data_IF_140653637318
#
_entry.id   IF_140653637318
#
_cell.length_a   1.000
_cell.length_b   1.000
_cell.length_c   1.000
_cell.angle_alpha   90.00
_cell.angle_beta   90.00
_cell.angle_gamma   90.00
#
_symmetry.space_group_name_H-M   'P 1'
#
loop_
_entity.id
_entity.type
_entity.pdbx_description
1 polymer ?
#
# COMPACT_ATOMS: atom_id res chain seq x y z
N UNK A 1 0.50 17.58 0.95
CA UNK A 1 0.68 16.39 0.84
C UNK A 1 -0.06 15.38 -0.33
N UNK A 2 -1.96 14.92 0.34
CA UNK A 2 -2.23 14.59 -0.59
C UNK A 2 -2.64 15.05 -2.12
N UNK A 3 -2.56 16.19 -2.27
CA UNK A 3 -2.52 16.94 -3.60
C UNK A 3 -1.70 16.78 -4.24
N UNK A 4 -0.36 16.59 -3.57
CA UNK A 4 0.88 16.22 -4.19
C UNK A 4 1.40 14.98 -4.74
N UNK A 5 0.78 13.88 -4.06
CA UNK A 5 0.75 12.58 -4.21
C UNK A 5 -0.22 12.66 -5.15
N UNK A 6 -1.64 12.96 -5.34
CA UNK A 6 -2.65 13.01 -6.29
C UNK A 6 -2.21 13.92 -7.70
N UNK A 7 -0.81 14.84 -7.92
CA UNK A 7 -0.61 14.97 -8.98
C UNK A 7 1.11 14.13 -9.36
N UNK A 8 1.53 13.97 -8.47
CA UNK A 8 2.56 12.44 -8.83
C UNK A 8 1.84 11.27 -9.31
N UNK A 9 0.59 11.05 -9.25
CA UNK A 9 0.22 9.95 -9.59
C UNK A 9 -0.04 10.48 -11.28
N UNK A 10 -1.06 11.67 -11.29
CA UNK A 10 -1.17 12.24 -12.41
C UNK A 10 0.10 12.02 -13.42
N UNK A 11 0.93 12.97 -13.07
CA UNK A 11 2.43 12.86 -13.86
C UNK A 11 2.68 11.53 -14.83
N UNK A 12 2.15 10.50 -13.71
CA UNK A 12 2.57 9.32 -13.79
C UNK A 12 2.10 8.76 -15.50
N UNK A 13 0.38 8.77 -15.07
CA UNK A 13 -0.13 8.58 -15.94
C UNK A 13 -0.46 8.90 -17.22
N UNK A 14 -0.05 10.75 -16.90
CA UNK A 14 0.21 11.23 -18.36
C UNK A 14 1.46 11.36 -19.25
N UNK A 15 2.29 10.68 -18.67
CA UNK A 15 3.55 11.01 -18.98
C UNK A 15 4.44 9.64 -19.12
N UNK A 16 4.36 8.35 -18.85
CA UNK A 16 4.93 7.22 -18.18
C UNK A 16 5.14 6.75 -19.85
N UNK A 17 4.53 6.76 -20.80
CA UNK A 17 4.91 6.85 -21.94
C UNK A 17 5.69 7.05 -22.85
N UNK A 18 6.34 8.46 -22.89
CA UNK A 18 7.14 9.24 -22.97
C UNK A 18 8.44 9.01 -22.64
N UNK A 19 8.23 7.94 -21.52
CA UNK A 19 9.98 7.91 -20.93
C UNK A 19 9.55 6.51 -21.17
N UNK A 20 9.10 5.61 -21.91
CA UNK A 20 9.17 4.17 -22.62
C UNK A 20 8.49 3.00 -21.40
N UNK A 21 7.37 3.69 -20.41
CA UNK A 21 6.88 2.68 -19.64
C UNK A 21 5.46 2.36 -20.44
N UNK A 22 4.94 1.21 -19.80
CA UNK A 22 4.07 0.88 -20.39
C UNK A 22 2.05 1.93 -19.72
N UNK A 23 1.67 2.49 -20.37
CA UNK A 23 0.52 3.25 -19.50
C UNK A 23 -0.85 2.31 -19.15
N UNK A 24 -0.73 1.30 -19.52
CA UNK A 24 -1.82 0.32 -18.99
C UNK A 24 -1.06 -0.81 -18.07
N UNK A 25 0.49 -0.37 -17.47
CA UNK A 25 0.57 -1.37 -16.61
C UNK A 25 1.28 -0.43 -15.52
N UNK A 26 0.38 0.58 -14.81
CA UNK A 26 0.52 1.11 -14.07
C UNK A 26 -0.07 0.50 -12.71
N UNK A 27 1.40 0.45 -11.57
CA UNK A 27 1.05 -0.01 -10.32
C UNK A 27 1.68 0.83 -9.53
N UNK A 28 1.05 1.24 -7.76
CA UNK A 28 0.78 2.09 -6.98
C UNK A 28 1.57 1.58 -5.65
N UNK A 29 2.94 1.32 -5.28
CA UNK A 29 3.30 1.13 -4.20
C UNK A 29 3.52 2.43 -2.97
N UNK A 30 2.86 1.43 -1.99
CA UNK A 30 2.81 2.71 -0.37
C UNK A 30 3.69 2.00 0.80
N UNK A 31 4.48 2.72 1.29
CA UNK A 31 5.37 2.03 2.80
C UNK A 31 5.10 2.94 4.13
N UNK A 32 4.28 2.25 4.96
CA UNK A 32 4.05 2.93 6.26
C UNK A 32 3.35 4.44 6.01
N UNK A 33 3.93 5.42 6.29
CA UNK A 33 2.85 7.13 5.93
C UNK A 33 2.65 7.00 4.41
N UNK A 34 3.36 6.89 3.41
CA UNK A 34 3.39 6.63 2.18
C UNK A 34 2.33 5.95 1.60
N UNK A 35 2.53 4.40 2.41
CA UNK A 35 0.98 3.57 2.27
C UNK A 35 -0.56 4.47 2.81
N UNK A 36 -0.23 4.76 3.91
CA UNK A 36 -1.61 5.54 4.38
C UNK A 36 -2.44 6.87 3.08
N UNK A 37 -1.04 7.62 2.74
CA UNK A 37 -1.25 8.67 1.80
C UNK A 37 -1.98 8.37 0.69
N UNK A 38 -1.16 6.98 -0.03
CA UNK A 38 -1.68 6.37 -1.20
C UNK A 38 -2.74 6.28 -1.39
N UNK A 39 -3.75 5.27 -0.03
CA UNK A 39 -4.54 4.82 0.10
C UNK A 39 -5.78 5.80 0.05
N UNK A 40 -5.37 7.39 1.02
CA UNK A 40 -6.20 8.43 0.71
C UNK A 40 -6.00 8.79 -0.78
N UNK A 41 -5.21 8.70 -1.36
CA UNK A 41 -5.12 9.51 -2.46
C UNK A 41 -6.31 8.43 -3.25
N UNK A 42 -6.04 7.27 -3.36
CA UNK A 42 -6.94 6.67 -4.17
C UNK A 42 -8.29 6.55 -3.93
N UNK A 43 -8.90 6.38 -2.49
CA UNK A 43 -10.04 6.52 -2.58
C UNK A 43 -10.77 8.07 -2.79
N UNK A 44 -9.91 8.98 -2.40
CA UNK A 44 -10.21 10.34 -2.65
C UNK A 44 -10.49 10.67 -4.33
N UNK A 45 -10.06 9.97 -4.64
CA UNK A 45 -10.41 10.27 -6.36
C UNK A 45 -10.97 8.95 -7.43
N UNK A 46 -11.48 7.87 -6.57
CA UNK A 46 -12.54 7.34 -6.77
C UNK A 46 -13.83 8.12 -6.11
N UNK A 47 -13.90 8.79 -4.85
CA UNK A 47 -15.38 9.19 -4.90
C UNK A 47 -15.40 10.47 -5.29
N UNK A 48 -14.23 11.17 -5.81
CA UNK A 48 -14.41 12.22 -7.01
C UNK A 48 -15.13 11.78 -8.51
N UNK A 49 -14.45 10.06 -8.81
CA UNK A 49 -14.89 10.25 -10.12
C UNK A 49 -16.52 9.65 -10.01
N UNK A 50 -17.02 9.07 -8.92
CA UNK A 50 -18.24 8.60 -8.82
C UNK A 50 -19.25 9.87 -8.54
N UNK A 51 -18.72 10.84 -8.59
CA UNK A 51 -19.90 12.02 -8.45
C UNK A 51 -19.85 12.76 -9.75
N UNK A 52 -20.43 13.87 -9.69
CA UNK A 52 -20.92 14.86 -10.78
C UNK A 52 -20.07 15.70 -11.07
N UNK A 53 -18.87 15.42 -11.99
CA UNK A 53 -17.74 16.70 -11.89
C UNK A 53 -16.90 15.61 -12.71
N UNK A 54 -16.41 14.85 -13.59
CA UNK A 54 -14.90 14.48 -13.69
C UNK A 54 -13.94 15.49 -14.40
N UNK A 55 -13.25 16.50 -13.82
CA UNK A 55 -12.26 17.54 -14.14
C UNK A 55 -10.91 16.93 -13.70
N UNK A 56 -10.88 15.16 -13.55
CA UNK A 56 -9.61 15.08 -12.48
C UNK A 56 -8.52 14.49 -13.62
N UNK A 57 -7.21 15.06 -13.54
CA UNK A 57 -6.10 14.35 -14.29
C UNK A 57 -5.60 13.36 -14.52
N UNK A 58 -6.34 12.23 -14.07
CA UNK A 58 -5.70 10.75 -14.12
C UNK A 58 -7.44 10.18 -13.18
N UNK A 59 -7.46 8.70 -13.73
CA UNK A 59 -8.32 7.84 -13.40
C UNK A 59 -8.12 6.98 -12.46
N UNK A 60 -8.37 6.29 -11.64
CA UNK A 60 -7.89 5.48 -10.40
C UNK A 60 -8.31 4.13 -11.23
N UNK A 61 -8.81 3.48 -13.16
CA UNK A 61 -8.95 2.77 -13.30
C UNK A 61 -7.42 2.79 -14.16
N UNK A 62 -6.77 3.47 -14.11
CA UNK A 62 -5.38 3.44 -14.40
C UNK A 62 -4.17 2.85 -13.46
N UNK A 63 -4.70 2.56 -12.35
CA UNK A 63 -3.68 1.96 -11.49
C UNK A 63 -4.52 0.39 -11.57
N UNK A 64 -3.25 -0.12 -11.96
CA UNK A 64 -3.74 -2.08 -12.01
C UNK A 64 -3.39 -2.71 -10.45
N UNK A 65 -3.14 -2.07 -9.41
CA UNK A 65 -3.05 -2.42 -8.26
C UNK A 65 -2.04 -1.66 -7.14
N UNK A 66 -2.78 -1.53 -6.25
CA UNK A 66 -1.89 -0.84 -5.05
C UNK A 66 -1.62 -1.84 -3.87
N UNK A 67 -0.41 -1.64 -3.75
CA UNK A 67 -0.01 -2.48 -2.55
C UNK A 67 1.21 -1.75 -1.62
N UNK A 68 -0.21 -2.07 -0.86
CA UNK A 68 0.33 -0.91 1.10
C UNK A 68 1.11 -1.95 2.11
N UNK A 69 2.04 -1.70 2.13
CA UNK A 69 3.01 -1.74 3.02
C UNK A 69 3.07 -1.32 4.26
N UNK A 70 3.05 -1.97 5.58
CA UNK A 70 2.84 -1.39 6.48
C UNK A 70 2.44 -0.23 6.93
N UNK A 71 1.51 0.09 6.49
CA UNK A 71 0.76 1.31 6.18
C UNK A 71 -0.40 1.81 7.53
N UNK A 72 -1.00 2.82 7.62
CA UNK A 72 -2.01 3.19 8.46
C UNK A 72 -3.12 3.07 7.91
N UNK A 73 -4.56 2.74 8.19
CA UNK A 73 -5.65 2.91 7.45
C UNK A 73 -7.04 3.87 8.28
N UNK A 74 -6.61 3.69 9.90
CA UNK A 74 -7.84 4.11 10.33
C UNK A 74 -6.95 5.09 11.57
N UNK A 75 -6.52 6.45 11.71
CA UNK A 75 -5.53 7.14 12.32
C UNK A 75 -6.21 6.99 13.72
N UNK A 76 -7.75 7.46 13.80
CA UNK A 76 -8.72 7.26 15.49
C UNK A 76 -7.81 6.12 16.13
N UNK A 77 -7.88 5.46 15.95
CA UNK A 77 -7.14 4.36 16.57
C UNK A 77 -5.74 4.17 17.27
N UNK A 78 -5.00 4.93 16.33
CA UNK A 78 -3.96 5.01 16.48
C UNK A 78 -3.13 6.50 17.22
N UNK A 79 -3.86 7.24 17.05
CA UNK A 79 -3.29 8.24 18.19
C UNK A 79 -3.05 8.29 19.33
N UNK A 80 -3.73 7.45 20.59
CA UNK A 80 -2.87 7.07 21.33
C UNK A 80 -1.55 6.33 21.42
N UNK A 81 -2.10 5.07 20.79
CA UNK A 81 -0.69 4.15 20.15
C UNK A 81 0.76 4.74 19.55
N UNK A 82 0.64 5.72 18.86
CA UNK A 82 1.63 6.65 18.37
C UNK A 82 2.22 7.48 19.64
N UNK A 83 1.39 8.09 20.18
CA UNK A 83 1.93 8.91 21.49
C UNK A 83 2.57 7.94 22.28
N UNK A 84 2.23 7.02 22.39
CA UNK A 84 2.92 5.66 23.12
C UNK A 84 4.18 5.37 23.05
N UNK A 85 4.07 4.89 21.69
CA UNK A 85 5.31 4.94 20.78
C UNK A 85 6.29 5.74 20.39
N UNK A 86 6.63 7.08 21.46
CA UNK A 86 7.07 8.47 20.94
C UNK A 86 6.65 9.64 19.96
N UNK A 87 5.87 9.18 19.24
CA UNK A 87 5.25 10.13 18.02
C UNK A 87 4.06 10.82 18.96
N UNK A 88 4.47 11.83 19.59
CA UNK A 88 3.44 12.59 20.68
C UNK A 88 1.94 13.36 19.72
N UNK A 89 0.99 12.83 20.72
CA UNK A 89 -0.38 13.58 19.79
C UNK A 89 -0.46 14.96 19.69
N UNK A 90 0.53 16.31 20.25
CA UNK A 90 0.20 17.49 19.58
C UNK A 90 1.01 17.12 18.03
N UNK A 91 2.00 16.74 18.00
CA UNK A 91 2.78 16.75 16.38
C UNK A 91 1.56 16.10 15.86
N UNK A 92 1.00 14.56 16.13
CA UNK A 92 0.68 13.91 14.74
C UNK A 92 -0.38 14.65 14.24
N UNK A 93 -1.28 15.23 16.02
CA UNK A 93 -2.82 15.84 15.24
C UNK A 93 -1.97 17.25 14.38
N UNK A 94 -0.66 17.84 14.84
CA UNK A 94 -0.61 19.01 14.02
C UNK A 94 -0.39 18.68 12.52
N UNK A 95 0.21 17.26 11.66
CA UNK A 95 0.79 16.66 11.01
C UNK A 95 -1.00 16.57 10.34
N UNK A 96 -1.93 16.29 11.11
CA UNK A 96 -2.88 15.30 10.88
C UNK A 96 -4.15 16.52 10.65
N UNK A 97 -3.70 17.86 10.64
CA UNK A 97 -4.99 19.08 10.39
C UNK A 97 -5.58 19.09 11.52
N UNK A 98 -5.64 18.52 13.00
CA UNK A 98 -6.37 18.64 13.83
C UNK A 98 -7.10 17.30 14.25
N UNK A 99 -8.28 17.34 14.83
CA UNK A 99 -8.25 15.79 15.16
C UNK A 99 -9.79 15.12 14.60
N UNK A 100 -10.50 16.72 14.44
CA UNK A 100 -11.65 16.53 13.66
C UNK A 100 -11.07 15.97 11.53
N UNK A 101 -9.58 15.99 11.63
CA UNK A 101 -9.54 15.75 10.08
C UNK A 101 -9.01 14.48 10.18
N UNK A 102 -9.01 13.98 10.99
CA UNK A 102 -8.59 12.31 11.70
C UNK A 102 -9.72 11.16 10.34
N UNK A 103 -10.79 11.75 10.36
CA UNK A 103 -11.77 11.32 9.90
C UNK A 103 -11.54 11.33 8.57
N UNK A 104 -10.98 12.17 8.04
CA UNK A 104 -11.26 12.70 6.40
C UNK A 104 -10.20 11.68 5.89
N UNK A 105 -8.82 11.79 7.25
CA UNK A 105 -7.45 11.12 6.50
C UNK A 105 -7.52 9.36 7.31
N UNK A 106 -8.40 8.51 7.21
CA UNK A 106 -8.84 7.81 7.77
C UNK A 106 -9.40 6.36 6.68
N UNK A 107 -8.88 6.43 5.62
CA UNK A 107 -9.22 5.30 4.85
C UNK A 107 -10.13 4.45 5.16
N UNK A 108 -10.19 3.59 5.65
CA UNK A 108 -11.06 2.41 6.58
C UNK A 108 -12.22 3.34 7.01
N UNK A 109 -12.12 4.25 7.69
CA UNK A 109 -13.22 5.01 8.17
C UNK A 109 -14.37 5.45 6.86
N UNK A 110 -13.53 6.53 6.30
CA UNK A 110 -13.98 7.48 4.82
C UNK A 110 -14.73 6.04 3.73
N UNK A 111 -14.78 4.84 3.92
CA UNK A 111 -15.14 4.14 3.33
C UNK A 111 -16.51 3.52 3.90
N UNK A 112 -16.84 3.82 4.82
CA UNK A 112 -18.22 3.33 5.69
C UNK A 112 -19.18 4.82 5.19
N UNK A 113 -18.98 6.18 4.57
CA UNK A 113 -19.80 6.85 4.55
C UNK A 113 -20.70 7.13 3.01
N UNK A 114 -21.45 7.15 3.24
CA UNK A 114 -22.51 6.62 1.79
C UNK A 114 -22.08 7.23 0.53
N UNK A 115 -20.98 8.35 0.64
CA UNK A 115 -20.44 9.09 -0.35
C UNK A 115 -19.43 8.52 -1.13
N UNK A 116 -18.64 7.76 -0.17
CA UNK A 116 -17.43 7.10 -0.52
C UNK A 116 -18.02 5.41 -0.67
N UNK A 117 -19.38 4.45 -0.29
CA UNK A 117 -19.51 3.23 -0.79
C UNK A 117 -19.92 3.33 -2.35
N UNK A 118 -20.13 4.00 -3.16
CA UNK A 118 -20.84 4.07 -4.73
C UNK A 118 -18.93 4.31 -5.07
N UNK A 119 -18.14 4.72 -4.56
CA UNK A 119 -16.75 4.76 -5.20
C UNK A 119 -15.69 3.54 -4.90
N UNK A 120 -16.27 2.38 -4.32
CA UNK A 120 -15.17 1.36 -3.58
C UNK A 120 -14.82 0.29 -4.82
N UNK A 121 -16.00 0.39 -5.81
CA UNK A 121 -15.96 -0.47 -7.28
C UNK A 121 -14.83 0.22 -7.77
N UNK A 122 -14.32 1.30 -7.36
CA UNK A 122 -13.73 1.62 -8.92
C UNK A 122 -12.15 1.46 -8.13
N UNK A 123 -12.31 1.37 -6.98
CA UNK A 123 -10.82 1.11 -6.36
C UNK A 123 -9.90 -0.34 -7.09
N UNK A 124 -8.52 -0.54 -7.38
CA UNK A 124 -7.97 -1.26 -8.20
C UNK A 124 -7.59 -2.53 -7.09
N UNK A 125 -7.12 -3.41 -7.49
CA UNK A 125 -6.77 -4.48 -6.63
C UNK A 125 -5.89 -3.86 -5.28
N UNK A 126 -6.27 -4.17 -4.49
CA UNK A 126 -5.72 -3.80 -3.11
C UNK A 126 -5.01 -4.86 -2.22
N UNK A 127 -3.69 -4.88 -2.48
CA UNK A 127 -2.96 -5.88 -1.59
C UNK A 127 -2.18 -5.17 -0.22
N UNK A 128 -2.09 -5.89 0.50
CA UNK A 128 -1.35 -5.32 2.41
C UNK A 128 -0.75 -6.70 2.43
N UNK A 129 0.79 -5.75 2.66
CA UNK A 129 1.92 -6.69 3.35
C UNK A 129 1.91 -5.98 4.90
N UNK A 130 1.99 -6.66 6.02
CA UNK A 130 2.26 -6.47 7.00
C UNK A 130 2.84 -7.81 8.29
N UNK A 131 4.05 -7.18 9.44
CA UNK A 131 4.41 -7.95 10.15
C UNK A 131 3.61 -8.35 11.25
N UNK A 132 3.51 -9.58 11.99
CA UNK A 132 3.18 -9.56 12.69
C UNK A 132 3.62 -8.93 14.23
N UNK A 133 4.77 -8.68 13.94
CA UNK A 133 5.29 -8.36 15.32
C UNK A 133 5.51 -6.92 15.34
N UNK A 134 4.88 -6.06 14.33
CA UNK A 134 5.50 -4.34 13.92
C UNK A 134 4.42 -3.67 15.39
N UNK A 135 5.02 -3.41 16.27
CA UNK A 135 5.40 -2.44 17.09
C UNK A 135 4.44 -0.86 16.80
N UNK A 136 4.76 -0.82 15.93
CA UNK A 136 4.12 0.73 15.34
C UNK A 136 2.87 1.26 14.79
N UNK A 137 2.18 0.03 14.27
CA UNK A 137 1.18 -0.46 13.63
C UNK A 137 0.42 -1.88 13.90
N UNK A 138 -0.34 -1.98 14.79
CA UNK A 138 -0.78 -3.51 15.53
C UNK A 138 -1.54 -4.22 14.11
N UNK A 139 -0.74 -5.01 14.01
CA UNK A 139 -1.21 -6.03 13.08
C UNK A 139 -3.22 -6.25 13.01
N UNK A 140 -3.90 -5.83 14.04
CA UNK A 140 -5.09 -6.30 13.96
C UNK A 140 -6.07 -5.02 13.19
N UNK A 141 -5.21 -3.49 12.90
CA UNK A 141 -5.82 -2.98 12.39
C UNK A 141 -5.84 -2.95 10.64
N UNK A 142 -4.86 -4.29 10.37
CA UNK A 142 -4.71 -4.85 9.06
C UNK A 142 -6.22 -5.99 8.85
N UNK A 143 -6.35 -6.92 9.84
CA UNK A 143 -7.25 -7.52 9.54
C UNK A 143 -8.86 -6.32 9.41
N UNK A 144 -8.86 -5.67 10.38
CA UNK A 144 -10.21 -4.79 10.12
C UNK A 144 -9.71 -4.04 8.94
N UNK A 145 -8.93 -3.60 8.06
CA UNK A 145 -9.01 -2.36 7.04
C UNK A 145 -9.39 -3.80 5.87
N UNK A 146 -8.67 -4.63 6.16
CA UNK A 146 -9.23 -5.75 4.27
C UNK A 146 -10.65 -6.10 4.65
N UNK A 147 -10.92 -6.54 6.19
CA UNK A 147 -12.56 -6.87 6.63
C UNK A 147 -13.37 -5.69 6.08
N UNK A 148 -13.14 -4.54 6.45
CA UNK A 148 -13.95 -3.58 5.85
C UNK A 148 -14.02 -2.71 4.51
N UNK A 149 -12.46 -3.29 3.94
CA UNK A 149 -12.71 -3.16 1.88
C UNK A 149 -13.49 -4.27 1.38
N UNK A 150 -13.55 -5.56 1.56
CA UNK A 150 -14.16 -7.04 1.68
C UNK A 150 -16.00 -6.63 1.62
N UNK A 151 -16.48 -5.98 2.35
CA UNK A 151 -17.29 -5.97 3.22
C UNK A 151 -18.22 -4.91 2.05
N UNK A 152 -17.52 -3.86 1.51
CA UNK A 152 -18.13 -2.72 0.41
C UNK A 152 -17.51 -2.90 -0.58
N UNK A 153 -17.27 -4.62 -1.03
CA UNK A 153 -17.29 -4.48 -2.87
C UNK A 153 -15.58 -4.63 -3.24
N UNK A 154 -15.05 -4.45 -2.83
CA UNK A 154 -13.51 -4.03 -2.70
C UNK A 154 -12.56 -4.94 -3.04
N UNK A 155 -11.62 -5.60 -4.55
CA UNK A 155 -11.13 -6.97 -4.35
C UNK A 155 -9.64 -6.43 -2.88
N UNK A 156 -9.45 -6.95 -2.00
CA UNK A 156 -8.45 -6.94 -1.37
C UNK A 156 -7.67 -8.21 -0.73
N UNK A 157 -6.77 -8.12 -0.97
CA UNK A 157 -5.62 -9.30 0.00
C UNK A 157 -4.79 -8.59 0.91
N UNK A 158 -4.74 -9.86 2.02
CA UNK A 158 -3.77 -9.04 3.30
C UNK A 158 -2.77 -10.76 3.01
N UNK A 159 -1.57 -10.34 3.01
CA UNK A 159 -0.17 -11.17 3.35
C UNK A 159 0.17 -10.64 5.01
N UNK A 160 0.21 -11.47 5.48
CA UNK A 160 1.11 -11.37 7.45
C UNK A 160 1.96 -11.95 7.26
N UNK A 161 3.29 -11.49 7.75
CA UNK A 161 4.83 -11.96 7.75
C UNK A 161 4.67 -12.40 9.23
N UNK A 162 5.07 -13.54 9.77
CA UNK A 162 5.25 -13.88 10.94
C UNK A 162 6.87 -13.45 11.41
N UNK A 163 6.61 -12.89 12.99
CA UNK A 163 8.00 -12.28 13.53
C UNK A 163 8.20 -11.17 12.43
N UNK A 164 8.02 -10.49 11.21
CA UNK A 164 8.48 -9.74 11.19
C UNK A 164 7.79 -8.04 12.11
N UNK A 165 8.65 -6.93 12.43
CA UNK A 165 8.73 -5.82 12.67
C UNK A 165 8.40 -5.11 11.47
N UNK A 166 7.75 -3.76 12.19
CA UNK A 166 7.40 -2.52 11.12
C UNK A 166 8.29 -2.50 9.65
N UNK A 167 9.61 -2.45 10.02
CA UNK A 167 10.68 -2.24 9.51
C UNK A 167 10.86 -3.01 8.54
N UNK A 168 10.79 -4.25 8.59
CA UNK A 168 11.42 -5.43 8.09
C UNK A 168 11.65 -5.91 6.98
N UNK A 169 9.99 -5.80 5.90
CA UNK A 169 9.78 -5.86 5.16
C UNK A 169 10.45 -5.03 3.93
N UNK A 170 10.58 -3.86 3.90
CA UNK A 170 11.13 -2.72 3.28
C UNK A 170 12.61 -2.40 3.95
N UNK A 171 13.40 -2.90 5.04
CA UNK A 171 14.62 -2.36 5.02
C UNK A 171 15.48 -3.56 5.31
N UNK A 172 14.95 -4.47 6.64
CA UNK A 172 15.86 -5.68 6.68
C UNK A 172 15.82 -6.15 5.86
N UNK A 173 15.26 -7.32 5.28
CA UNK A 173 14.50 -8.04 4.62
C UNK A 173 15.47 -7.52 3.12
N UNK A 174 15.38 -7.12 2.48
CA UNK A 174 15.75 -6.33 1.26
C UNK A 174 17.91 -6.08 1.69
N UNK A 175 17.77 -5.28 2.64
CA UNK A 175 19.35 -5.22 3.43
C UNK A 175 20.42 -6.73 3.64
N UNK A 176 19.53 -7.49 4.05
CA UNK A 176 20.04 -8.64 4.23
C UNK A 176 20.28 -9.66 3.20
N UNK A 177 19.68 -9.42 1.38
CA UNK A 177 19.55 -10.44 0.50
C UNK A 177 19.24 -11.68 0.51
N UNK A 178 18.99 -12.29 0.05
CA UNK A 178 18.55 -13.64 -0.67
C UNK A 178 16.91 -13.53 -1.23
N UNK A 179 16.76 -14.72 -1.29
CA UNK A 179 14.79 -14.46 -1.27
C UNK A 179 14.08 -13.67 -0.43
N UNK A 180 13.52 -12.75 -1.50
CA UNK A 180 12.64 -11.83 -1.08
C UNK A 180 10.85 -11.93 -1.46
N UNK A 181 10.20 -12.63 -0.21
CA UNK A 181 9.09 -13.05 -0.24
C UNK A 181 7.35 -12.62 -0.57
N UNK A 182 8.16 -11.29 -0.43
CA UNK A 182 7.21 -9.77 -0.52
C UNK A 182 7.50 -9.34 -1.96
N UNK A 183 8.93 -9.08 -2.21
CA UNK A 183 8.97 -9.25 -3.59
C UNK A 183 8.73 -9.99 -4.36
N UNK A 184 8.60 -11.64 -4.55
CA UNK A 184 8.24 -12.64 -5.00
C UNK A 184 6.45 -12.49 -5.45
N UNK A 185 6.05 -11.89 -4.20
CA UNK A 185 3.80 -11.96 -4.25
C UNK A 185 3.95 -10.87 -5.03
N UNK A 186 4.54 -9.66 -5.04
CA UNK A 186 4.37 -8.35 -5.60
C UNK A 186 4.53 -8.77 -7.44
N UNK A 187 5.62 -9.37 -7.45
CA UNK A 187 6.19 -9.82 -8.73
C UNK A 187 4.78 -10.88 -9.58
N UNK A 188 4.59 -11.76 -8.56
CA UNK A 188 3.58 -12.49 -9.11
C UNK A 188 2.28 -11.82 -9.72
N UNK A 189 1.85 -11.24 -8.43
CA UNK A 189 0.70 -10.02 -8.80
C UNK A 189 0.74 -9.17 -10.58
N UNK A 190 1.64 -8.81 -10.65
CA UNK A 190 2.03 -7.90 -11.47
C UNK A 190 2.13 -8.26 -12.72
N UNK A 191 2.35 -9.93 -13.22
CA UNK A 191 2.79 -10.77 -13.93
C UNK A 191 1.48 -12.23 -13.83
N UNK A 192 0.54 -12.29 -13.22
CA UNK A 192 -0.40 -13.43 -13.40
C UNK A 192 -1.53 -12.05 -14.30
N UNK A 193 -1.50 -11.10 -14.45
CA UNK A 193 -2.23 -10.39 -15.97
C UNK A 193 -1.58 -10.55 -17.26
N UNK A 194 -0.53 -11.06 -17.26
CA UNK A 194 0.32 -11.18 -18.45
C UNK A 194 -0.15 -13.15 -18.89
N UNK A 195 -0.51 -13.72 -17.89
CA UNK A 195 -0.88 -15.10 -18.12
C UNK A 195 -2.31 -15.46 -18.76
N UNK A 196 -3.40 -14.29 -18.48
CA UNK A 196 -4.46 -14.30 -18.78
C UNK A 196 -4.81 -13.94 -20.27
N UNK A 197 -3.67 -12.90 -20.82
CA UNK A 197 -3.52 -13.13 -22.12
C UNK A 197 -2.92 -14.01 -22.71
N UNK A 198 -1.64 -14.74 -22.23
CA UNK A 198 -0.84 -15.90 -23.12
C UNK A 198 -1.53 -17.22 -23.51
N UNK A 199 -2.80 -17.17 -22.76
CA UNK A 199 -3.87 -18.63 -23.07
C UNK A 199 -4.32 -18.70 -24.70
N UNK A 200 -3.35 -17.89 -25.71
CA UNK A 200 -4.16 -18.39 -27.11
C UNK A 200 -2.61 -19.21 -28.31
N UNK A 201 -1.67 -18.83 -27.15
CA UNK A 201 -0.43 -19.83 -28.16
C UNK A 201 0.61 -20.21 -26.81
N UNK A 202 1.04 -21.73 -27.14
CA UNK A 202 2.26 -22.40 -26.53
C UNK A 202 1.92 -22.55 -25.20
N UNK A 203 1.70 -24.08 -24.79
CA UNK A 203 1.98 -25.01 -23.92
C UNK A 203 3.69 -25.26 -23.66
N UNK A 204 4.28 -24.60 -23.61
CA UNK A 204 5.33 -24.81 -22.95
C UNK A 204 6.43 -23.96 -22.03
N UNK A 205 6.16 -23.02 -22.16
CA UNK A 205 7.03 -22.23 -20.76
C UNK A 205 6.68 -21.59 -19.90
N UNK A 206 6.21 -21.98 -18.70
CA UNK A 206 6.21 -21.97 -17.64
C UNK A 206 7.19 -20.83 -16.97
N UNK A 207 7.39 -19.79 -17.59
CA UNK A 207 8.89 -19.27 -17.27
C UNK A 207 7.99 -18.60 -15.92
N UNK A 208 8.21 -19.15 -14.52
CA UNK A 208 8.07 -19.14 -13.27
C UNK A 208 9.29 -17.71 -13.10
N UNK A 209 8.96 -16.18 -13.52
CA UNK A 209 9.97 -15.81 -13.15
C UNK A 209 10.50 -15.30 -11.65
N UNK A 210 11.67 -16.02 -12.25
CA UNK A 210 12.58 -15.93 -11.11
C UNK A 210 13.17 -14.31 -10.67
N UNK A 211 12.09 -14.15 -9.47
CA UNK A 211 12.99 -13.11 -8.56
C UNK A 211 14.70 -12.87 -8.56
N UNK A 212 15.39 -12.45 -8.88
CA UNK A 212 16.81 -12.35 -8.51
C UNK A 212 16.99 -12.43 -7.12
N UNK A 213 18.00 -13.61 -6.47
CA UNK A 213 18.31 -14.00 -5.22
C UNK A 213 18.99 -12.33 -4.99
N UNK A 214 18.64 -11.48 -4.20
CA UNK A 214 19.40 -10.41 -3.85
C UNK A 214 20.71 -10.65 -3.22
N UNK A 215 21.70 -9.74 -3.38
CA UNK A 215 23.33 -9.27 -2.80
C UNK A 215 22.75 -8.90 -1.24
N UNK A 216 23.36 -9.57 -0.42
CA UNK A 216 23.55 -9.14 0.89
C UNK A 216 23.74 -7.67 0.83
N UNK A 217 23.36 -6.32 1.42
CA UNK A 217 24.08 -5.63 1.61
C UNK A 217 24.57 -4.66 2.90
N UNK A 218 24.09 -5.75 4.04
CA UNK A 218 24.93 -5.32 5.58
C UNK A 218 24.67 -6.65 5.94
N UNK A 219 26.29 -6.52 7.08
CA UNK A 219 26.50 -8.14 7.64
C UNK A 219 24.82 -8.39 8.63
N UNK A 220 24.43 -9.58 8.63
CA UNK A 220 23.65 -10.48 9.91
C UNK A 220 23.74 -9.57 11.25
N UNK A 221 24.13 -9.56 11.80
CA UNK A 221 24.56 -8.91 13.19
C UNK A 221 24.39 -7.47 13.47
N UNK A 222 24.31 -7.08 12.09
CA UNK A 222 23.85 -5.42 12.11
C UNK A 222 22.65 -5.34 12.38
N UNK A 223 21.92 -6.31 11.07
CA UNK A 223 20.39 -6.30 11.30
C UNK A 223 19.78 -7.06 12.57
N UNK A 224 20.50 -7.60 13.15
CA UNK A 224 19.93 -8.47 14.60
C UNK A 224 19.96 -7.83 15.47
N UNK A 225 20.78 -6.38 15.57
CA UNK A 225 21.64 -5.53 16.85
C UNK A 225 20.46 -4.30 16.10
N UNK A 226 20.25 -3.98 15.20
CA UNK A 226 18.95 -3.43 14.63
C UNK A 226 17.77 -3.36 14.84
N UNK A 227 17.43 -4.60 15.18
CA UNK A 227 16.01 -5.38 14.92
C UNK A 227 15.96 -5.35 16.65
N UNK A 228 17.03 -5.31 17.69
CA UNK A 228 16.97 -5.26 18.75
C UNK A 228 16.95 -3.78 19.83
N UNK A 229 17.59 -3.08 19.07
CA UNK A 229 17.99 -1.40 19.82
C UNK A 229 16.74 -0.62 19.24
N UNK A 230 16.13 -0.78 17.95
CA UNK A 230 14.78 -0.24 17.30
C UNK A 230 13.83 -1.20 16.84
N UNK A 231 13.25 -1.84 17.66
CA UNK A 231 12.18 -2.66 17.01
C UNK A 231 10.56 -2.07 16.81
N UNK A 232 11.11 -1.57 15.76
CA UNK A 232 9.75 -0.19 14.98
C UNK A 232 9.57 -1.78 14.62
#
# INVERSE_FOLDING_TARGET
>A
MLEDVSQGISFVCNNIASYGGDPNRIYLVGQSAGAHIAACALLNQAIRECGEGDNSFWSVSQIKAYFGISGGYNLLNLVDHFHRCGLYRSIFLSIMEGEESLQKFSPQVTIKESSARSAVHLLPHIILFHGTSDSSIPSSERIAAKHSLQQHGAKANLFLYEGKTHTDLFLQDPLRGGRDKMLEEITSVIHSEDSDTSNHLDSDTSNHLVVPVARRLVPEFMLKLAGRVSPF
#
